data_IF_346519778655
#
_entry.id   IF_346519778655
#
_cell.length_a   1.000
_cell.length_b   1.000
_cell.length_c   1.000
_cell.angle_alpha   90.00
_cell.angle_beta   90.00
_cell.angle_gamma   90.00
#
_symmetry.space_group_name_H-M   'P 1'
#
loop_
_entity.id
_entity.type
_entity.pdbx_description
1 polymer ?
#
# COMPACT_ATOMS: atom_id res chain seq x y z
N UNK A 1 -49.46 96.83 -30.73
CA UNK A 1 -48.71 95.33 -31.20
C UNK A 1 -50.15 94.86 -31.71
N UNK A 2 -50.54 95.19 -32.67
CA UNK A 2 -51.78 93.96 -33.37
C UNK A 2 -51.50 92.50 -33.01
N UNK A 3 -52.48 91.56 -32.45
CA UNK A 3 -52.24 90.28 -32.84
C UNK A 3 -52.10 90.03 -33.68
N UNK A 4 -51.57 89.84 -34.82
CA UNK A 4 -51.12 88.93 -36.31
C UNK A 4 -51.36 87.23 -36.53
N UNK A 5 -52.11 86.82 -37.76
CA UNK A 5 -51.84 85.73 -37.87
C UNK A 5 -50.35 85.17 -37.88
N UNK A 6 -49.34 85.81 -37.25
CA UNK A 6 -48.01 85.10 -37.72
C UNK A 6 -48.37 84.87 -36.05
N UNK A 7 -48.71 85.64 -35.55
CA UNK A 7 -48.15 84.82 -33.92
C UNK A 7 -48.90 83.04 -33.31
N UNK A 8 -50.37 82.82 -34.46
CA UNK A 8 -50.86 81.35 -34.11
C UNK A 8 -50.15 80.88 -35.30
N UNK A 9 -49.40 81.40 -35.90
CA UNK A 9 -48.70 80.45 -37.02
C UNK A 9 -47.54 79.97 -36.44
N UNK A 10 -46.45 80.50 -35.37
CA UNK A 10 -45.32 80.70 -34.61
C UNK A 10 -45.79 79.31 -33.71
N UNK A 11 -47.06 79.77 -32.94
CA UNK A 11 -47.90 78.56 -31.47
C UNK A 11 -47.64 77.46 -32.29
N UNK A 12 -48.47 77.47 -33.87
CA UNK A 12 -48.10 75.98 -34.04
C UNK A 12 -47.44 75.30 -34.45
N UNK A 13 -46.57 76.52 -35.27
CA UNK A 13 -44.79 75.54 -35.67
C UNK A 13 -44.51 75.45 -34.42
N UNK A 14 -44.04 75.79 -32.93
CA UNK A 14 -43.47 75.81 -31.70
C UNK A 14 -44.16 74.11 -31.65
N UNK A 15 -45.51 74.38 -31.22
CA UNK A 15 -45.90 73.39 -30.69
C UNK A 15 -45.87 71.51 -31.63
N UNK A 16 -45.53 71.56 -33.06
CA UNK A 16 -45.11 71.08 -33.57
C UNK A 16 -43.64 70.11 -33.54
N UNK A 17 -42.77 71.66 -32.90
CA UNK A 17 -41.17 71.20 -32.80
C UNK A 17 -41.27 70.37 -31.33
N UNK A 18 -42.24 70.71 -30.42
CA UNK A 18 -42.52 70.09 -29.40
C UNK A 18 -42.82 68.79 -29.33
N UNK A 19 -43.50 68.52 -30.03
CA UNK A 19 -44.27 67.14 -29.86
C UNK A 19 -43.35 66.40 -30.94
N UNK A 20 -42.24 66.73 -32.16
CA UNK A 20 -41.28 66.18 -32.84
C UNK A 20 -39.91 66.24 -31.67
N UNK A 21 -40.04 66.98 -30.87
CA UNK A 21 -38.56 66.30 -30.16
C UNK A 21 -38.82 65.57 -28.80
N UNK A 22 -40.28 65.84 -28.30
CA UNK A 22 -40.51 64.74 -27.83
C UNK A 22 -41.11 63.36 -27.69
N UNK A 23 -41.30 63.12 -29.27
CA UNK A 23 -41.45 61.74 -29.97
C UNK A 23 -40.03 61.01 -30.33
N UNK A 24 -39.42 61.77 -31.36
CA UNK A 24 -38.09 61.26 -31.73
C UNK A 24 -36.64 61.82 -30.47
N UNK A 25 -36.34 63.03 -30.43
CA UNK A 25 -35.19 63.13 -29.38
C UNK A 25 -35.52 62.92 -28.04
N UNK A 26 -36.40 63.02 -27.00
CA UNK A 26 -36.26 62.06 -25.56
C UNK A 26 -35.82 60.76 -25.69
N UNK A 27 -36.81 60.22 -26.22
CA UNK A 27 -36.77 58.86 -26.27
C UNK A 27 -35.49 58.25 -26.31
N UNK A 28 -34.45 58.35 -27.12
CA UNK A 28 -32.98 57.66 -27.54
C UNK A 28 -32.52 58.09 -26.53
N UNK A 29 -32.56 59.56 -25.63
CA UNK A 29 -31.86 60.21 -24.82
C UNK A 29 -32.08 59.15 -23.55
N UNK A 30 -33.36 59.38 -23.28
CA UNK A 30 -33.71 58.10 -21.76
C UNK A 30 -33.26 56.78 -22.13
N UNK A 31 -33.35 56.33 -23.19
CA UNK A 31 -33.08 55.06 -23.83
C UNK A 31 -31.27 54.88 -23.74
N UNK A 32 -30.72 55.47 -24.19
CA UNK A 32 -29.39 55.42 -23.93
C UNK A 32 -28.52 55.82 -22.31
N UNK A 33 -29.11 56.66 -21.49
CA UNK A 33 -29.12 56.69 -20.30
C UNK A 33 -29.73 55.69 -19.50
N UNK A 34 -30.70 55.05 -19.54
CA UNK A 34 -30.78 53.83 -18.72
C UNK A 34 -30.19 52.38 -19.30
N UNK A 35 -29.51 52.54 -20.76
CA UNK A 35 -28.40 51.32 -20.68
C UNK A 35 -27.72 51.19 -20.01
N UNK A 36 -26.87 52.27 -19.95
CA UNK A 36 -25.55 53.17 -19.07
C UNK A 36 -25.71 52.57 -17.69
N UNK A 37 -26.44 52.67 -17.41
CA UNK A 37 -27.24 52.83 -15.89
C UNK A 37 -27.29 51.02 -15.40
N UNK A 38 -27.73 50.54 -16.75
CA UNK A 38 -28.19 48.97 -16.73
C UNK A 38 -26.52 48.06 -16.38
N UNK A 39 -25.54 48.61 -17.10
CA UNK A 39 -24.59 48.26 -17.74
C UNK A 39 -23.89 48.86 -16.33
N UNK A 40 -24.10 49.48 -15.82
CA UNK A 40 -23.22 49.70 -14.74
C UNK A 40 -23.35 48.57 -13.46
N UNK A 41 -24.52 48.82 -13.37
CA UNK A 41 -25.86 48.12 -12.21
C UNK A 41 -25.43 46.54 -12.63
N UNK A 42 -25.56 46.04 -13.88
CA UNK A 42 -25.08 44.61 -13.96
C UNK A 42 -23.64 44.39 -13.88
N UNK A 43 -22.28 45.18 -14.40
CA UNK A 43 -21.26 45.14 -14.08
C UNK A 43 -21.35 44.95 -13.03
N UNK A 44 -21.44 46.03 -11.72
CA UNK A 44 -20.85 46.23 -10.16
C UNK A 44 -21.95 44.72 -9.44
N UNK A 45 -22.85 43.86 -10.17
CA UNK A 45 -23.29 42.82 -9.37
C UNK A 45 -22.64 41.84 -9.70
N UNK A 46 -22.51 41.47 -10.99
CA UNK A 46 -21.41 40.55 -11.26
C UNK A 46 -19.90 40.46 -10.95
N UNK A 47 -19.46 41.69 -10.54
CA UNK A 47 -17.89 41.91 -10.12
C UNK A 47 -18.38 41.69 -8.09
N UNK A 48 -19.70 41.79 -7.89
CA UNK A 48 -19.69 41.64 -6.27
C UNK A 48 -19.86 39.57 -5.85
N UNK A 49 -20.40 39.35 -7.25
CA UNK A 49 -20.67 38.32 -7.22
C UNK A 49 -19.37 37.42 -7.76
N UNK A 50 -18.59 37.67 -8.72
CA UNK A 50 -17.66 36.88 -9.05
C UNK A 50 -16.40 36.97 -7.87
N UNK A 51 -16.78 38.04 -6.99
CA UNK A 51 -15.52 38.52 -5.51
C UNK A 51 -16.22 37.22 -4.39
N UNK A 52 -17.52 37.30 -4.59
CA UNK A 52 -18.45 35.94 -3.36
C UNK A 52 -18.14 34.59 -3.85
N UNK A 53 -18.29 34.42 -5.25
CA UNK A 53 -17.51 33.30 -5.61
C UNK A 53 -16.20 32.80 -5.37
N UNK A 54 -15.12 33.45 -5.96
CA UNK A 54 -14.02 33.68 -5.26
C UNK A 54 -13.27 33.30 -4.09
N UNK A 55 -14.64 34.08 -3.12
CA UNK A 55 -13.83 33.89 -1.35
C UNK A 55 -14.58 32.20 -1.33
N UNK A 56 -15.91 31.80 -1.93
CA UNK A 56 -16.10 30.47 -1.41
C UNK A 56 -15.07 29.41 -2.19
N UNK A 57 -14.61 29.80 -3.26
CA UNK A 57 -13.96 28.36 -4.34
C UNK A 57 -12.67 28.21 -3.51
N UNK A 58 -11.98 29.83 -2.86
CA UNK A 58 -10.76 29.59 -2.12
C UNK A 58 -10.86 28.67 -0.47
N UNK A 59 -11.84 29.35 0.60
CA UNK A 59 -12.15 28.32 1.25
C UNK A 59 -12.66 27.09 1.31
N UNK A 60 -13.76 26.79 -0.34
CA UNK A 60 -13.07 25.24 -0.04
C UNK A 60 -12.29 24.71 -0.65
N UNK A 61 -11.45 25.18 -1.50
CA UNK A 61 -10.11 24.66 -1.97
C UNK A 61 -9.21 24.40 -0.16
N UNK A 62 -9.11 25.40 0.76
CA UNK A 62 -8.50 25.23 1.89
C UNK A 62 -9.06 24.13 2.41
N UNK A 63 -10.19 23.97 2.79
CA UNK A 63 -11.08 22.40 3.01
C UNK A 63 -11.16 21.24 2.28
N UNK A 64 -10.79 21.38 1.04
CA UNK A 64 -10.44 19.84 0.43
C UNK A 64 -8.97 19.58 0.79
N UNK A 65 -8.14 20.67 0.64
CA UNK A 65 -6.46 20.84 1.12
C UNK A 65 -6.44 20.24 2.40
N UNK A 66 -7.01 20.64 3.68
CA UNK A 66 -7.02 19.65 5.03
C UNK A 66 -7.08 18.41 4.96
N UNK A 67 -8.55 18.07 4.45
CA UNK A 67 -9.46 17.06 4.47
C UNK A 67 -8.58 15.85 3.55
N UNK A 68 -7.63 16.03 2.32
CA UNK A 68 -6.36 15.35 1.95
C UNK A 68 -5.54 15.21 2.60
N UNK A 69 -4.89 16.15 3.64
CA UNK A 69 -3.88 16.32 4.26
C UNK A 69 -4.21 15.22 5.73
N UNK A 70 -5.42 15.11 6.61
CA UNK A 70 -5.72 14.85 7.02
C UNK A 70 -5.90 12.79 6.73
N UNK A 71 -6.56 12.46 5.75
CA UNK A 71 -6.96 11.17 5.04
C UNK A 71 -5.38 10.92 4.89
N UNK A 72 -4.34 11.49 3.93
CA UNK A 72 -2.81 11.12 3.65
C UNK A 72 -2.28 10.73 5.06
N UNK A 73 -2.78 11.17 6.25
CA UNK A 73 -2.30 10.96 7.42
C UNK A 73 -2.69 9.83 8.23
N UNK A 74 -4.06 9.55 7.74
CA UNK A 74 -4.80 8.20 8.48
C UNK A 74 -4.30 7.04 7.51
N UNK A 75 -4.09 7.22 6.43
CA UNK A 75 -3.72 6.32 5.51
C UNK A 75 -2.48 5.94 6.11
N UNK A 76 -1.48 6.86 6.17
CA UNK A 76 0.00 6.50 6.39
C UNK A 76 0.05 5.82 7.62
N UNK A 77 -0.98 6.90 8.79
CA UNK A 77 -0.83 5.71 10.19
C UNK A 77 -1.65 4.19 10.20
N UNK A 78 -2.51 4.30 9.26
CA UNK A 78 -3.03 2.68 9.04
C UNK A 78 -2.16 1.75 8.10
N UNK A 79 -1.21 2.22 7.23
CA UNK A 79 -0.14 1.27 6.91
C UNK A 79 0.85 1.00 7.56
N UNK A 80 1.78 2.09 8.60
CA UNK A 80 2.36 1.85 9.47
C UNK A 80 1.74 0.50 10.57
N UNK A 81 0.54 0.79 11.23
CA UNK A 81 0.11 -0.30 11.78
C UNK A 81 0.37 -1.70 10.93
N UNK A 82 -0.57 -1.63 10.15
CA UNK A 82 -0.42 -2.78 9.17
C UNK A 82 0.88 -3.76 8.54
N UNK A 83 1.57 -2.90 8.85
CA UNK A 83 3.35 -3.16 8.51
C UNK A 83 4.14 -3.63 9.90
N UNK A 84 3.49 -3.20 11.02
CA UNK A 84 3.72 -3.65 12.38
C UNK A 84 3.17 -4.94 12.50
N UNK A 85 2.20 -5.23 12.18
CA UNK A 85 1.20 -6.45 12.43
C UNK A 85 1.78 -7.61 11.49
N UNK A 86 2.03 -7.18 10.57
CA UNK A 86 2.31 -8.49 9.03
C UNK A 86 4.08 -8.70 9.52
N UNK A 87 4.84 -7.74 10.14
CA UNK A 87 6.38 -7.80 10.77
C UNK A 87 5.89 -8.97 11.84
N UNK A 88 4.92 -8.73 13.00
CA UNK A 88 4.79 -9.73 13.68
C UNK A 88 4.69 -11.42 13.12
N UNK A 89 3.54 -11.38 12.47
CA UNK A 89 2.64 -12.05 11.92
C UNK A 89 4.16 -12.97 11.49
N UNK A 90 4.84 -12.56 10.52
CA UNK A 90 6.17 -13.18 9.92
C UNK A 90 7.31 -13.66 10.95
N UNK A 91 7.69 -12.85 11.91
CA UNK A 91 8.40 -13.47 12.67
C UNK A 91 7.71 -14.39 13.64
N UNK A 92 6.45 -15.21 14.11
CA UNK A 92 5.55 -15.24 14.62
C UNK A 92 5.65 -16.66 13.88
N UNK A 93 5.28 -16.88 12.28
CA UNK A 93 5.32 -17.50 11.59
C UNK A 93 6.84 -18.47 11.54
N UNK A 94 8.02 -17.38 11.15
CA UNK A 94 9.35 -18.18 11.13
C UNK A 94 9.70 -18.55 12.31
N UNK A 95 9.42 -18.46 13.49
CA UNK A 95 9.87 -19.09 14.85
C UNK A 95 9.42 -20.39 14.93
N UNK A 96 7.90 -20.37 14.18
CA UNK A 96 7.26 -21.78 14.44
C UNK A 96 7.59 -22.39 13.13
N UNK A 97 8.01 -22.12 12.32
CA UNK A 97 8.16 -23.25 10.96
C UNK A 97 10.00 -23.28 11.59
N UNK A 98 11.09 -22.56 12.01
CA UNK A 98 11.99 -23.14 12.77
C UNK A 98 12.42 -24.16 13.77
N UNK A 99 11.03 -23.73 15.15
CA UNK A 99 10.65 -24.92 15.96
C UNK A 99 10.47 -25.98 15.20
N UNK A 100 9.98 -26.51 13.85
CA UNK A 100 9.48 -27.30 13.14
C UNK A 100 11.02 -28.04 12.78
N UNK A 101 11.18 -27.42 12.16
CA UNK A 101 12.35 -27.44 11.30
C UNK A 101 13.48 -28.23 12.43
N UNK A 102 13.59 -27.19 13.38
CA UNK A 102 14.42 -27.79 14.67
C UNK A 102 13.84 -29.92 14.86
N UNK A 103 12.97 -29.87 15.41
CA UNK A 103 12.50 -30.72 15.59
C UNK A 103 12.59 -32.17 14.69
N UNK A 104 12.11 -31.91 13.41
CA UNK A 104 12.36 -32.50 12.44
C UNK A 104 14.10 -33.05 12.09
N UNK A 105 14.70 -32.15 12.38
CA UNK A 105 16.00 -32.83 12.54
C UNK A 105 16.72 -33.34 13.84
N UNK A 106 15.90 -33.21 14.71
CA UNK A 106 16.52 -33.74 15.87
C UNK A 106 15.64 -35.28 15.87
N UNK A 107 14.33 -35.61 15.32
CA UNK A 107 14.13 -36.96 14.98
C UNK A 107 15.00 -37.62 14.15
N UNK A 108 15.42 -37.06 12.63
CA UNK A 108 16.25 -37.69 12.11
C UNK A 108 17.84 -37.87 12.71
N UNK A 109 18.20 -36.90 13.54
CA UNK A 109 19.42 -37.04 14.72
C UNK A 109 19.46 -38.50 15.17
N UNK A 110 18.52 -38.27 15.99
CA UNK A 110 17.64 -39.85 16.90
C UNK A 110 18.14 -41.42 15.91
N UNK A 111 17.52 -41.08 14.54
CA UNK A 111 17.26 -42.26 13.76
C UNK A 111 18.77 -42.90 13.03
N UNK A 112 19.69 -41.51 12.51
CA UNK A 112 21.02 -41.39 11.71
C UNK A 112 22.03 -42.42 13.25
N UNK A 113 21.86 -41.46 14.58
CA UNK A 113 22.71 -42.44 15.89
C UNK A 113 22.23 -43.88 16.02
N UNK A 114 20.53 -43.97 15.61
CA UNK A 114 20.30 -45.50 16.15
C UNK A 114 21.16 -46.74 14.95
N UNK A 115 20.44 -45.81 13.52
CA UNK A 115 21.32 -46.62 12.10
C UNK A 115 22.87 -46.53 12.86
N UNK A 116 23.61 -45.87 13.28
CA UNK A 116 25.03 -46.02 13.29
C UNK A 116 25.24 -47.25 14.64
N UNK A 117 24.43 -47.01 15.64
CA UNK A 117 24.85 -48.00 16.55
C UNK A 117 24.67 -49.63 15.99
N UNK A 118 23.75 -49.42 15.42
CA UNK A 118 23.35 -50.93 14.94
C UNK A 118 24.20 -51.44 13.48
N UNK A 119 25.01 -50.55 13.21
CA UNK A 119 26.03 -50.60 12.23
C UNK A 119 27.73 -50.88 13.11
N UNK A 120 27.66 -50.13 13.87
CA UNK A 120 28.70 -50.54 14.74
C UNK A 120 28.97 -51.91 16.01
N UNK A 121 27.36 -52.25 16.17
CA UNK A 121 27.32 -53.82 16.92
C UNK A 121 27.89 -54.50 15.60
N UNK A 122 27.54 -54.73 14.51
CA UNK A 122 27.77 -55.63 13.52
C UNK A 122 29.25 -55.50 13.41
N UNK A 123 29.73 -54.14 13.07
CA UNK A 123 31.46 -54.76 12.99
C UNK A 123 32.29 -54.93 14.09
N UNK A 124 31.72 -54.67 15.21
CA UNK A 124 32.18 -55.25 16.59
C UNK A 124 31.47 -57.24 17.16
N UNK A 125 30.73 -57.37 16.41
CA UNK A 125 30.82 -58.55 16.49
C UNK A 125 31.34 -59.34 15.40
N UNK A 126 31.77 -59.00 14.11
CA UNK A 126 32.88 -59.15 13.33
C UNK A 126 34.04 -59.07 14.14
N UNK A 127 34.68 -58.07 14.72
CA UNK A 127 35.94 -57.83 15.16
C UNK A 127 36.17 -59.01 16.94
N UNK A 128 35.05 -59.66 16.87
CA UNK A 128 35.00 -60.36 18.00
C UNK A 128 35.17 -62.04 18.14
N UNK A 129 34.08 -61.84 16.51
CA UNK A 129 35.09 -63.34 15.81
C UNK A 129 36.03 -63.46 15.70
N UNK A 130 36.53 -62.69 14.99
CA UNK A 130 38.17 -62.60 14.42
C UNK A 130 39.17 -63.11 15.29
N UNK A 131 38.76 -61.84 16.64
CA UNK A 131 39.36 -62.20 17.67
C UNK A 131 39.58 -63.93 18.49
N UNK A 132 38.24 -63.96 18.72
CA UNK A 132 37.83 -65.47 19.53
C UNK A 132 38.60 -66.52 18.31
N UNK A 133 38.26 -66.55 16.74
CA UNK A 133 39.49 -67.07 15.93
C UNK A 133 40.78 -66.81 16.11
N UNK A 134 41.45 -65.95 16.25
CA UNK A 134 43.19 -65.49 16.50
C UNK A 134 43.26 -66.12 17.98
N UNK A 135 42.43 -66.17 18.90
CA UNK A 135 42.79 -66.86 20.64
C UNK A 135 42.82 -68.26 20.34
N UNK A 136 41.87 -68.92 19.40
CA UNK A 136 41.26 -70.29 19.42
C UNK A 136 42.48 -70.95 18.44
N UNK A 137 43.25 -70.13 17.61
CA UNK A 137 44.21 -70.28 16.53
C UNK A 137 45.48 -71.12 17.35
N UNK A 138 45.98 -69.76 18.34
CA UNK A 138 46.74 -69.56 19.92
C UNK A 138 46.66 -70.62 20.41
N UNK A 139 45.69 -70.95 20.87
CA UNK A 139 45.56 -72.35 22.09
C UNK A 139 45.68 -73.88 20.92
N UNK A 140 45.14 -73.94 19.50
CA UNK A 140 45.30 -74.95 18.32
C UNK A 140 46.80 -75.24 18.29
N UNK A 141 47.70 -74.43 18.34
CA UNK A 141 49.13 -74.12 18.05
C UNK A 141 49.86 -74.16 19.41
N UNK A 142 51.02 -75.32 19.17
CA UNK A 142 51.87 -75.65 19.86
C UNK A 142 52.22 -76.86 20.84
N UNK A 143 51.24 -77.37 21.55
CA UNK A 143 51.55 -78.85 22.29
C UNK A 143 49.69 -79.84 22.30
N UNK A 144 49.05 -79.28 21.81
CA UNK A 144 48.19 -80.43 21.69
C UNK A 144 47.83 -81.69 20.71
N UNK A 145 48.29 -81.06 19.36
CA UNK A 145 47.86 -82.03 18.28
C UNK A 145 49.81 -82.44 18.01
N UNK A 146 50.53 -82.71 18.51
CA UNK A 146 51.88 -83.23 18.73
C UNK A 146 51.66 -84.33 19.24
N UNK A 147 51.29 -83.94 20.84
CA UNK A 147 50.66 -85.49 21.59
C UNK A 147 49.29 -86.37 21.64
N UNK A 148 48.29 -86.18 20.54
CA UNK A 148 47.27 -86.76 20.31
C UNK A 148 47.77 -88.03 18.66
N UNK A 149 48.78 -87.34 17.73
CA UNK A 149 49.73 -88.03 16.88
C UNK A 149 50.15 -88.81 17.35
N UNK A 150 51.19 -88.74 18.47
CA UNK A 150 52.34 -89.54 19.07
C UNK A 150 51.39 -90.48 19.57
N UNK A 151 50.20 -90.28 20.34
CA UNK A 151 49.75 -91.57 21.04
C UNK A 151 48.73 -92.33 20.29
N UNK A 152 48.34 -92.14 18.93
CA UNK A 152 47.77 -92.61 17.80
C UNK A 152 48.19 -93.80 16.84
N UNK A 153 50.16 -93.49 16.92
CA UNK A 153 51.62 -93.80 16.50
C UNK A 153 51.77 -94.60 17.05
N UNK A 154 51.48 -95.07 18.52
CA UNK A 154 51.78 -96.08 19.66
C UNK A 154 50.92 -97.01 19.75
N UNK A 155 49.84 -96.32 18.78
CA UNK A 155 48.72 -97.98 18.81
C UNK A 155 48.49 -99.09 18.24
N UNK A 156 49.40 -98.31 17.06
CA UNK A 156 49.77 -99.44 15.33
C UNK A 156 51.12 -100.28 15.53
#
# INVERSE_FOLDING_TARGET
MHINATIIGQAITFAILIWFTMKFIWPPLVHALDERSRKIAEGLASAEKAREELAKAADDSEQVLIEAKHQAAQILAQTEKQRADMIQLAKDEAATEGNRIKMNAQAELMLEIQQAKDALRLQVSELALAGAEQILRREIDAKSHASLLTKLQAEL
#
